data_IF_397059855518
#
_entry.id   IF_397059855518
#
_cell.length_a   1.000
_cell.length_b   1.000
_cell.length_c   1.000
_cell.angle_alpha   90.00
_cell.angle_beta   90.00
_cell.angle_gamma   90.00
#
_symmetry.space_group_name_H-M   'P 1'
#
loop_
_entity.id
_entity.type
_entity.pdbx_description
1 polymer ?
#
# COMPACT_ATOMS: atom_id res chain seq x y z
N UNK A 1 5.08 19.54 11.74
CA UNK A 1 6.33 18.71 12.23
C UNK A 1 6.30 17.55 12.94
N UNK A 2 5.23 17.45 13.27
CA UNK A 2 4.24 16.28 14.11
C UNK A 2 4.91 14.67 13.76
N UNK A 3 4.91 14.03 12.52
CA UNK A 3 5.29 12.78 12.22
C UNK A 3 6.68 12.39 12.38
N UNK A 4 7.37 13.89 11.58
CA UNK A 4 9.28 13.47 11.52
C UNK A 4 9.80 13.12 12.78
N UNK A 5 9.00 12.98 13.97
CA UNK A 5 9.79 12.52 15.31
C UNK A 5 9.87 11.19 15.60
N UNK A 6 8.61 10.75 14.71
CA UNK A 6 8.30 9.14 14.61
C UNK A 6 9.13 8.20 13.55
N UNK A 7 9.56 9.23 12.45
CA UNK A 7 10.38 8.39 11.62
C UNK A 7 12.08 8.12 11.75
N UNK A 8 12.07 9.94 12.41
CA UNK A 8 13.31 9.97 12.91
C UNK A 8 13.91 9.03 14.52
N UNK A 9 12.73 8.29 15.26
CA UNK A 9 12.86 7.52 16.15
C UNK A 9 13.50 6.11 15.06
N UNK A 10 12.57 5.52 14.82
CA UNK A 10 12.57 4.45 13.67
C UNK A 10 14.36 4.87 13.43
N UNK A 11 14.74 5.43 12.09
CA UNK A 11 15.86 5.82 11.74
C UNK A 11 16.97 5.63 12.78
N UNK A 12 17.14 6.58 13.56
CA UNK A 12 18.02 6.45 14.73
C UNK A 12 18.07 5.19 15.43
N UNK A 13 16.71 4.25 15.92
CA UNK A 13 17.56 3.24 16.18
C UNK A 13 17.84 2.00 15.53
N UNK A 14 17.96 2.41 13.91
CA UNK A 14 18.60 1.33 12.94
C UNK A 14 17.56 0.19 12.28
N UNK A 15 15.81 0.61 12.94
CA UNK A 15 15.29 -0.12 12.43
C UNK A 15 14.69 0.16 11.35
N UNK A 16 14.96 1.16 10.22
CA UNK A 16 15.21 1.32 8.96
C UNK A 16 15.96 1.96 8.28
N UNK A 17 16.07 1.99 6.83
CA UNK A 17 16.40 3.56 6.16
C UNK A 17 15.62 3.66 5.30
N UNK A 18 15.85 4.95 4.58
CA UNK A 18 15.37 5.27 3.63
C UNK A 18 15.82 4.26 2.41
N UNK A 19 15.04 4.22 1.57
CA UNK A 19 15.18 3.22 -0.14
C UNK A 19 13.69 3.95 -0.73
N UNK A 20 13.69 3.15 -1.79
CA UNK A 20 12.35 3.10 -2.61
C UNK A 20 11.28 1.98 -3.11
N UNK A 21 10.25 1.98 -3.29
CA UNK A 21 8.85 0.89 -3.69
C UNK A 21 9.90 -0.45 -4.44
N UNK A 22 10.22 0.28 -5.27
CA UNK A 22 11.39 -0.80 -6.32
C UNK A 22 12.51 -1.55 -5.42
N UNK A 23 13.03 -0.94 -4.45
CA UNK A 23 13.75 -1.72 -4.02
C UNK A 23 13.25 -2.99 -2.62
N UNK A 24 12.37 -2.57 -2.24
CA UNK A 24 11.44 -3.29 -1.14
C UNK A 24 10.41 -4.66 -1.88
N UNK A 25 10.13 -4.19 -2.78
CA UNK A 25 9.33 -5.06 -3.72
C UNK A 25 9.81 -5.84 -4.64
N UNK A 26 10.16 -6.91 -4.74
CA UNK A 26 11.18 -8.33 -5.29
C UNK A 26 11.29 -7.91 -6.74
N UNK A 27 13.21 -8.11 -7.10
CA UNK A 27 13.62 -7.78 -8.18
C UNK A 27 13.10 -7.96 -9.59
N UNK A 28 11.76 -8.97 -9.53
CA UNK A 28 10.99 -9.20 -10.00
C UNK A 28 9.84 -8.51 -10.70
N UNK A 29 9.65 -7.10 -9.76
CA UNK A 29 9.01 -6.39 -10.62
C UNK A 29 9.39 -5.89 -12.23
N UNK A 30 8.53 -6.27 -13.08
CA UNK A 30 8.88 -5.60 -14.54
C UNK A 30 8.55 -4.54 -14.54
N UNK A 31 8.61 -3.51 -14.13
CA UNK A 31 8.12 -1.95 -14.06
C UNK A 31 9.26 -1.64 -14.78
N UNK A 32 8.93 -0.92 -16.04
CA UNK A 32 10.08 -0.27 -16.83
C UNK A 32 10.24 0.71 -16.49
N UNK A 33 9.88 1.40 -15.54
CA UNK A 33 10.34 2.99 -14.76
C UNK A 33 10.56 2.52 -13.27
N UNK A 34 11.39 2.61 -12.65
CA UNK A 34 11.64 2.40 -11.44
C UNK A 34 11.07 3.92 -10.70
N UNK A 35 10.52 3.81 -9.36
CA UNK A 35 10.17 4.75 -8.96
C UNK A 35 11.55 5.87 -7.96
N UNK A 36 11.47 6.76 -8.40
CA UNK A 36 12.29 7.48 -6.96
C UNK A 36 12.17 8.30 -6.45
N UNK A 37 11.06 7.96 -5.52
CA UNK A 37 9.85 8.70 -4.68
C UNK A 37 11.07 7.44 -3.07
N UNK A 38 11.21 8.28 -2.66
CA UNK A 38 11.90 8.04 -1.54
C UNK A 38 10.90 7.39 -0.41
N UNK A 39 10.99 6.51 0.09
CA UNK A 39 9.80 5.94 1.28
C UNK A 39 11.05 5.21 2.54
N UNK A 40 10.13 4.70 3.36
CA UNK A 40 10.39 3.74 4.59
C UNK A 40 10.14 2.30 4.50
N UNK A 41 11.27 1.58 4.44
CA UNK A 41 10.90 0.31 4.61
C UNK A 41 10.13 -0.02 5.98
N UNK A 42 8.64 -0.28 6.12
CA UNK A 42 8.20 -0.45 7.00
C UNK A 42 8.02 -2.11 7.66
N UNK A 43 8.78 -2.98 6.73
CA UNK A 43 9.00 -4.24 7.49
C UNK A 43 9.53 -4.67 7.96
N UNK A 44 10.55 -3.27 7.49
CA UNK A 44 11.61 -3.58 8.57
C UNK A 44 11.87 -2.95 10.17
N UNK A 45 10.94 -1.66 10.00
CA UNK A 45 10.20 -0.93 11.57
C UNK A 45 9.75 -1.86 12.10
N UNK A 46 8.19 -2.63 11.34
CA UNK A 46 7.76 -4.25 12.03
C UNK A 46 8.48 -5.13 12.91
N UNK A 47 9.88 -5.42 12.04
CA UNK A 47 10.78 -6.41 12.83
C UNK A 47 11.69 -5.85 13.93
N UNK A 48 11.60 -4.41 13.96
CA UNK A 48 12.36 -3.68 14.98
C UNK A 48 11.54 -3.68 15.95
N UNK A 49 10.32 -3.70 16.23
CA UNK A 49 9.22 -3.69 16.96
C UNK A 49 8.91 -5.04 17.42
N UNK A 50 8.90 -5.76 17.10
CA UNK A 50 8.50 -7.21 17.20
C UNK A 50 9.92 -7.37 18.20
N UNK A 51 10.87 -7.37 17.73
CA UNK A 51 11.78 -8.02 18.82
C UNK A 51 12.16 -7.59 20.13
N UNK A 52 11.46 -5.89 20.13
CA UNK A 52 11.50 -4.89 21.29
C UNK A 52 10.41 -5.52 21.98
N UNK A 53 9.61 -5.82 22.09
CA UNK A 53 8.20 -5.74 22.39
C UNK A 53 7.71 -7.59 22.88
N UNK A 54 8.69 -8.47 21.64
CA UNK A 54 9.05 -10.26 21.49
C UNK A 54 7.29 -10.49 21.61
N UNK A 55 6.62 -9.99 20.54
CA UNK A 55 5.07 -10.47 20.47
C UNK A 55 5.17 -11.02 18.68
N UNK A 56 3.95 -11.43 18.68
CA UNK A 56 3.64 -12.26 17.63
C UNK A 56 3.75 -11.39 16.24
N UNK A 57 4.31 -11.73 15.22
CA UNK A 57 4.49 -11.01 14.07
C UNK A 57 2.66 -9.56 13.51
N UNK A 58 2.81 -8.90 13.57
CA UNK A 58 1.66 -8.10 13.08
C UNK A 58 1.64 -8.34 11.33
N UNK A 59 0.63 -7.87 11.01
CA UNK A 59 0.60 -7.55 9.69
C UNK A 59 1.09 -6.35 9.32
N UNK A 60 1.86 -6.05 8.35
CA UNK A 60 2.34 -4.56 8.14
C UNK A 60 2.09 -4.00 6.55
N UNK A 61 2.21 -2.95 6.26
CA UNK A 61 1.99 -2.77 4.97
C UNK A 61 3.63 -2.27 4.70
N UNK A 62 3.93 -2.31 3.06
CA UNK A 62 5.16 -2.52 3.04
C UNK A 62 5.92 -1.38 3.25
N UNK A 63 5.70 -0.16 2.98
CA UNK A 63 6.30 1.03 3.11
C UNK A 63 5.94 2.03 3.60
N UNK A 64 6.35 3.32 4.17
CA UNK A 64 5.44 4.66 4.57
C UNK A 64 6.41 5.62 3.72
N UNK A 65 5.69 6.83 3.59
CA UNK A 65 5.70 8.30 2.90
C UNK A 65 5.60 9.25 3.81
N UNK A 66 6.36 9.88 4.45
CA UNK A 66 5.69 10.97 5.11
C UNK A 66 6.63 12.66 4.11
N UNK A 67 5.56 13.67 4.18
CA UNK A 67 5.95 14.81 4.21
C UNK A 67 5.25 15.94 4.68
N UNK A 68 5.32 17.04 4.88
CA UNK A 68 5.08 18.28 5.57
C UNK A 68 3.32 18.21 5.73
N UNK A 69 2.78 17.47 4.31
CA UNK A 69 1.47 17.47 4.26
C UNK A 69 0.49 16.52 5.07
N UNK A 70 1.40 14.85 4.53
CA UNK A 70 0.68 13.85 4.90
C UNK A 70 1.62 13.05 5.09
N UNK A 71 0.56 11.94 5.88
CA UNK A 71 1.51 10.05 6.20
C UNK A 71 0.84 9.30 5.22
N UNK A 72 1.69 8.64 4.16
CA UNK A 72 0.99 7.70 2.88
C UNK A 72 1.73 6.51 3.83
N UNK A 73 0.66 5.54 3.96
CA UNK A 73 1.26 4.17 4.14
C UNK A 73 0.55 3.51 2.86
N UNK A 74 1.89 2.97 2.23
CA UNK A 74 1.86 2.04 1.25
C UNK A 74 1.98 0.69 1.03
N UNK A 75 1.04 -0.42 0.33
CA UNK A 75 0.99 -1.55 0.32
C UNK A 75 1.60 -1.61 -1.37
N UNK A 76 2.37 -2.84 -1.55
CA UNK A 76 2.79 -2.82 -3.26
C UNK A 76 2.67 -4.86 -3.41
N UNK A 77 1.63 -4.93 -4.39
CA UNK A 77 1.52 -6.61 -4.70
C UNK A 77 1.79 -6.64 -6.06
N UNK A 78 2.61 -7.83 -6.18
CA UNK A 78 2.83 -8.16 -7.75
C UNK A 78 2.08 -9.23 -8.09
N UNK A 79 0.75 -9.02 -9.38
CA UNK A 79 0.38 -9.92 -10.52
C UNK A 79 1.16 -10.42 -10.94
N UNK A 80 1.85 -9.48 -11.65
CA UNK A 80 2.62 -10.58 -12.70
C UNK A 80 3.52 -11.40 -12.52
N UNK A 81 4.18 -11.47 -11.82
CA UNK A 81 5.12 -12.87 -11.05
C UNK A 81 3.50 -13.87 -10.94
N UNK A 82 2.56 -13.70 -10.09
CA UNK A 82 2.00 -14.73 -10.08
C UNK A 82 1.12 -15.15 -11.64
N UNK A 83 0.88 -14.45 -12.24
CA UNK A 83 0.14 -14.55 -13.81
C UNK A 83 1.37 -15.38 -14.56
N UNK A 84 2.58 -14.37 -14.81
CA UNK A 84 3.19 -15.62 -15.35
C UNK A 84 4.08 -16.65 -15.07
N UNK A 85 4.10 -16.94 -13.63
CA UNK A 85 4.41 -18.25 -13.02
C UNK A 85 3.27 -19.56 -12.56
N UNK A 86 1.87 -18.73 -13.05
CA UNK A 86 0.84 -19.56 -12.68
C UNK A 86 0.30 -20.67 -13.96
N UNK A 87 0.51 -21.73 -13.99
CA UNK A 87 0.46 -22.58 -15.38
C UNK A 87 -0.57 -22.38 -16.23
N UNK A 88 -2.21 -22.44 -15.02
CA UNK A 88 -3.16 -22.39 -15.54
C UNK A 88 -3.44 -21.00 -14.92
N UNK A 89 -4.31 -20.06 -15.40
CA UNK A 89 -4.19 -18.66 -14.36
C UNK A 89 -5.98 -19.13 -14.37
N UNK A 90 -6.88 -18.83 -13.28
CA UNK A 90 -8.54 -18.72 -13.25
C UNK A 90 -8.78 -18.17 -11.94
N UNK A 91 -9.92 -17.58 -12.76
CA UNK A 91 -10.40 -16.54 -11.33
C UNK A 91 -10.12 -17.09 -10.00
N UNK A 92 -10.77 -18.26 -10.01
CA UNK A 92 -10.40 -19.20 -8.66
C UNK A 92 -9.20 -18.94 -8.18
N UNK A 93 -8.18 -18.52 -8.74
CA UNK A 93 -6.70 -18.53 -8.34
C UNK A 93 -6.43 -17.12 -8.21
N UNK A 94 -7.26 -16.51 -8.39
CA UNK A 94 -6.87 -14.94 -8.27
C UNK A 94 -7.88 -14.83 -7.32
N UNK A 95 -9.05 -15.28 -7.06
CA UNK A 95 -10.02 -15.53 -5.92
C UNK A 95 -8.86 -15.64 -4.20
N UNK A 96 -8.17 -16.75 -5.00
CA UNK A 96 -7.39 -16.84 -3.29
C UNK A 96 -6.31 -16.29 -3.48
N UNK A 97 -5.65 -16.11 -4.07
CA UNK A 97 -4.51 -14.91 -3.82
C UNK A 97 -4.65 -14.00 -3.21
N UNK A 98 -5.61 -13.19 -3.90
CA UNK A 98 -5.85 -11.34 -3.33
C UNK A 98 -6.72 -12.00 -1.78
N UNK A 99 -7.48 -12.62 -1.10
CA UNK A 99 -7.63 -12.91 0.23
C UNK A 99 -6.66 -13.52 0.96
N UNK A 100 -5.63 -13.43 0.67
CA UNK A 100 -3.87 -13.52 1.71
C UNK A 100 -3.29 -12.03 1.50
N UNK A 101 -4.02 -11.19 0.46
CA UNK A 101 -3.43 -9.92 0.86
C UNK A 101 -3.75 -8.84 2.14
N UNK A 102 -4.92 -9.44 2.70
CA UNK A 102 -5.39 -9.04 3.98
C UNK A 102 -5.02 -7.14 4.04
N UNK A 103 -5.73 -6.85 3.15
CA UNK A 103 -5.11 -5.08 3.32
C UNK A 103 -5.94 -4.36 4.08
N UNK A 104 -6.72 -4.45 4.42
CA UNK A 104 -7.46 -3.66 5.96
C UNK A 104 -6.71 -4.06 7.24
N UNK A 105 -6.41 -5.44 7.85
CA UNK A 105 -5.53 -6.05 7.96
C UNK A 105 -4.21 -5.22 8.30
N UNK A 106 -3.82 -5.39 7.80
CA UNK A 106 -2.23 -4.44 6.86
C UNK A 106 -1.84 -3.00 7.78
N UNK A 107 -3.32 -2.04 6.98
CA UNK A 107 -3.34 -0.89 7.54
C UNK A 107 -3.78 -0.94 9.06
N UNK A 108 -4.42 -1.68 9.65
CA UNK A 108 -4.82 -1.52 11.24
C UNK A 108 -4.04 -1.96 11.91
N UNK A 109 -2.75 -2.67 11.31
CA UNK A 109 -1.66 -3.18 12.43
C UNK A 109 -0.67 -2.52 12.17
N UNK A 110 -0.55 -1.25 11.20
CA UNK A 110 0.66 -0.40 10.79
C UNK A 110 -0.25 0.64 11.86
N UNK A 111 -0.93 0.84 11.60
CA UNK A 111 -1.14 2.45 12.58
C UNK A 111 -1.20 1.87 14.19
N UNK A 112 -1.47 0.97 14.17
CA UNK A 112 -1.11 0.03 15.51
C UNK A 112 0.51 0.35 15.98
N UNK A 113 1.22 -0.35 15.38
CA UNK A 113 2.61 0.23 15.64
C UNK A 113 2.72 1.58 16.05
N UNK A 114 2.35 2.03 14.91
CA UNK A 114 2.50 3.47 14.94
C UNK A 114 2.45 4.67 16.31
N UNK A 115 1.25 4.34 16.66
CA UNK A 115 0.40 4.60 17.89
C UNK A 115 0.86 4.13 18.81
N UNK A 116 1.75 3.05 19.05
CA UNK A 116 2.01 2.27 20.51
C UNK A 116 3.76 2.90 20.67
N UNK A 117 3.97 3.16 19.29
CA UNK A 117 5.61 3.58 18.79
C UNK A 117 5.38 5.16 20.05
N UNK A 118 4.56 5.65 19.63
CA UNK A 118 4.34 7.26 19.77
C UNK A 118 4.02 7.41 21.78
N UNK A 119 3.21 6.44 21.84
CA UNK A 119 2.98 6.27 23.33
C UNK A 119 4.16 6.04 24.41
N UNK A 120 4.94 5.03 23.55
CA UNK A 120 5.95 4.31 24.05
C UNK A 120 7.34 5.13 24.81
N UNK A 121 7.20 5.85 23.45
CA UNK A 121 8.46 7.17 23.70
C UNK A 121 7.82 8.52 23.79
N UNK A 122 6.81 8.72 24.14
CA UNK A 122 6.25 10.23 24.18
C UNK A 122 7.01 11.04 23.33
N UNK A 123 6.72 10.88 22.20
CA UNK A 123 7.25 11.63 20.70
C UNK A 123 6.49 12.78 20.56
N UNK A 124 5.15 12.41 20.20
CA UNK A 124 4.26 13.24 19.76
C UNK A 124 3.02 12.87 20.63
N UNK A 125 1.67 13.54 20.73
CA UNK A 125 0.27 13.00 21.51
C UNK A 125 -0.47 12.33 20.60
N UNK A 126 -0.64 11.41 21.06
CA UNK A 126 -2.14 10.36 19.89
C UNK A 126 -3.02 11.76 19.32
N UNK A 127 -3.50 12.61 19.74
CA UNK A 127 -4.16 13.19 19.08
C UNK A 127 -3.11 14.35 18.38
N UNK A 128 -2.53 15.03 17.91
CA UNK A 128 -1.68 14.83 16.74
C UNK A 128 -1.25 14.37 15.70
N UNK A 129 -0.96 13.17 16.31
CA UNK A 129 -1.21 12.14 14.97
C UNK A 129 -2.48 11.35 14.96
N UNK A 130 -2.92 11.53 15.43
CA UNK A 130 -4.95 10.90 14.96
C UNK A 130 -5.55 12.44 13.90
N UNK A 131 -5.31 13.87 14.31
CA UNK A 131 -5.71 15.19 13.27
C UNK A 131 -4.61 14.78 12.07
N UNK A 132 -3.10 14.54 12.11
CA UNK A 132 -2.33 14.57 11.30
C UNK A 132 -2.52 13.78 9.44
N UNK A 133 -2.64 14.58 8.57
CA UNK A 133 -3.93 13.44 7.68
C UNK A 133 -2.96 12.44 6.96
N UNK A 134 -3.82 11.60 6.66
CA UNK A 134 -3.16 10.26 6.26
C UNK A 134 -3.51 9.40 4.70
N UNK A 135 -3.31 8.45 4.19
CA UNK A 135 -3.61 8.04 2.95
C UNK A 135 -2.93 7.11 2.92
N UNK A 136 -3.77 5.88 2.39
CA UNK A 136 -3.62 4.71 1.92
C UNK A 136 -3.42 4.54 0.65
N UNK A 137 -2.53 3.85 -0.20
CA UNK A 137 -2.25 3.21 -1.28
C UNK A 137 -1.50 2.12 -1.55
N UNK A 138 -2.24 1.48 -2.65
CA UNK A 138 -2.23 0.22 -2.48
C UNK A 138 -1.40 0.57 -3.98
N UNK A 139 -0.56 -0.17 -4.12
CA UNK A 139 0.51 -0.08 -5.87
C UNK A 139 0.51 -1.47 -6.19
N UNK A 140 -0.15 -1.85 -7.31
CA UNK A 140 -0.05 -2.80 -8.36
C UNK A 140 1.05 -3.30 -9.52
N UNK A 141 1.20 -4.07 -10.03
CA UNK A 141 2.57 -4.06 -11.25
C UNK A 141 1.72 -4.18 -12.54
N UNK A 142 0.17 -4.69 -12.13
CA UNK A 142 -0.97 -4.79 -13.88
C UNK A 142 -0.79 -3.37 -13.47
N UNK A 143 -1.48 -2.77 -15.29
CA UNK A 143 -1.45 -1.90 -15.90
C UNK A 143 -2.98 -2.20 -16.82
N UNK A 144 -4.12 -1.22 -16.28
CA UNK A 144 -4.91 -1.08 -17.29
C UNK A 144 -4.99 0.26 -17.79
N UNK A 145 -5.33 -0.01 -19.24
CA UNK A 145 -5.05 1.08 -20.35
C UNK A 145 -6.42 2.11 -20.09
N UNK A 146 -5.83 3.41 -19.55
CA UNK A 146 -6.85 4.83 -19.46
C UNK A 146 -6.92 5.06 -20.28
N UNK A 147 -7.85 4.50 -21.62
CA UNK A 147 -8.44 5.09 -22.66
C UNK A 147 -10.00 5.91 -21.78
N UNK A 148 -10.09 7.18 -21.88
CA UNK A 148 -11.16 8.10 -21.32
C UNK A 148 -12.37 7.21 -22.07
N UNK A 149 -12.95 6.57 -23.06
CA UNK A 149 -13.40 5.88 -23.80
C UNK A 149 -13.59 4.51 -23.48
N UNK A 150 -12.81 3.96 -22.75
CA UNK A 150 -12.71 2.20 -22.53
C UNK A 150 -13.27 2.07 -20.82
N UNK A 151 -13.48 3.06 -20.35
CA UNK A 151 -14.73 2.56 -19.16
C UNK A 151 -15.96 2.16 -19.77
N UNK A 152 -16.88 3.00 -21.13
CA UNK A 152 -17.98 2.61 -21.57
C UNK A 152 -17.79 1.08 -22.86
N UNK A 153 -16.53 1.15 -23.25
CA UNK A 153 -16.45 0.21 -23.83
C UNK A 153 -15.73 -1.06 -23.38
N UNK A 154 -15.40 -1.16 -22.09
CA UNK A 154 -15.09 -2.04 -21.13
C UNK A 154 -16.86 -2.71 -20.39
N UNK A 155 -17.34 -1.42 -19.71
CA UNK A 155 -18.65 -2.01 -19.62
C UNK A 155 -19.63 -2.74 -21.04
N UNK A 156 -19.05 -2.13 -22.32
CA UNK A 156 -19.83 -2.72 -23.06
C UNK A 156 -19.24 -3.93 -23.93
N UNK A 157 -18.08 -4.13 -23.66
CA UNK A 157 -17.08 -5.09 -23.79
C UNK A 157 -17.70 -6.34 -22.62
N UNK A 158 -17.42 -6.11 -21.75
CA UNK A 158 -17.69 -7.02 -20.29
C UNK A 158 -19.28 -7.32 -20.65
N UNK A 159 -19.98 -7.31 -22.05
CA UNK A 159 -21.27 -7.47 -22.02
C UNK A 159 -21.53 -8.12 -23.31
N UNK A 160 -20.50 -8.16 -24.21
CA UNK A 160 -20.03 -8.87 -25.57
C UNK A 160 -19.13 -9.93 -25.26
N UNK A 161 -18.55 -10.18 -24.57
CA UNK A 161 -17.25 -10.88 -24.68
C UNK A 161 -16.41 -11.47 -23.87
N UNK A 162 -16.40 -13.06 -23.69
CA UNK A 162 -15.69 -13.69 -22.66
C UNK A 162 -14.34 -13.65 -22.42
N UNK A 163 -13.15 -12.40 -22.98
CA UNK A 163 -12.05 -12.40 -22.93
C UNK A 163 -11.28 -10.80 -22.23
N UNK A 164 -11.96 -11.05 -20.60
CA UNK A 164 -11.05 -9.72 -19.66
C UNK A 164 -9.74 -10.70 -19.77
N UNK A 165 -8.92 -9.78 -20.00
CA UNK A 165 -7.41 -9.96 -19.81
C UNK A 165 -6.97 -10.35 -18.38
N UNK A 166 -6.67 -10.63 -18.03
CA UNK A 166 -6.24 -11.11 -16.20
C UNK A 166 -5.64 -10.29 -15.60
N UNK A 167 -4.84 -8.85 -16.10
CA UNK A 167 -4.86 -8.03 -15.79
C UNK A 167 -5.24 -7.28 -15.42
N UNK A 168 -6.32 -6.64 -16.04
CA UNK A 168 -8.02 -6.33 -16.16
C UNK A 168 -8.75 -7.10 -14.80
N UNK A 169 -8.34 -7.91 -14.96
CA UNK A 169 -9.28 -8.85 -13.94
C UNK A 169 -8.55 -8.82 -12.32
N UNK A 170 -6.96 -8.66 -12.07
CA UNK A 170 -6.34 -8.67 -11.46
C UNK A 170 -6.86 -7.34 -10.66
N UNK A 171 -6.83 -6.02 -12.09
CA UNK A 171 -6.79 -5.04 -11.20
C UNK A 171 -8.19 -4.57 -10.34
N UNK A 172 -9.54 -5.13 -11.23
CA UNK A 172 -10.52 -4.96 -10.89
C UNK A 172 -11.12 -5.55 -9.43
N UNK A 173 -10.50 -6.88 -8.88
CA UNK A 173 -10.72 -7.48 -7.94
C UNK A 173 -9.72 -6.61 -6.59
N UNK A 174 -8.92 -6.36 -6.78
CA UNK A 174 -7.76 -5.67 -6.12
C UNK A 174 -8.64 -3.83 -5.59
N UNK A 175 -8.89 -3.38 -6.84
CA UNK A 175 -9.60 -2.54 -6.62
C UNK A 175 -11.28 -2.33 -5.64
N UNK A 176 -12.09 -3.56 -6.29
CA UNK A 176 -13.08 -3.87 -4.95
C UNK A 176 -12.56 -4.14 -3.82
N UNK A 177 -11.49 -4.65 -3.51
CA UNK A 177 -10.75 -5.06 -2.33
C UNK A 177 -10.85 -3.36 -1.95
N UNK A 178 -10.06 -2.83 -2.36
CA UNK A 178 -9.43 -1.17 -1.71
C UNK A 178 -11.00 -0.54 -1.10
N UNK A 179 -11.77 -0.47 -2.33
CA UNK A 179 -12.87 0.25 -2.21
C UNK A 179 -13.47 -0.21 -0.97
N UNK A 180 -13.59 -1.71 -0.55
CA UNK A 180 -14.27 -1.79 0.54
C UNK A 180 -13.96 -2.01 1.92
N UNK A 181 -12.80 -1.06 2.09
CA UNK A 181 -12.04 -0.56 3.12
C UNK A 181 -12.72 0.57 3.64
N UNK A 182 -13.47 0.02 4.90
CA UNK A 182 -14.77 1.00 5.44
C UNK A 182 -13.86 2.19 6.19
N UNK A 183 -14.37 3.59 5.86
CA UNK A 183 -13.90 4.94 6.36
C UNK A 183 -14.24 5.34 7.37
N UNK A 184 -15.26 5.16 7.84
CA UNK A 184 -15.93 4.88 9.17
C UNK A 184 -14.97 3.99 10.17
N UNK A 185 -14.33 3.66 10.14
CA UNK A 185 -13.12 2.88 11.20
C UNK A 185 -12.10 3.73 11.12
N UNK A 186 -11.48 4.83 10.22
CA UNK A 186 -10.59 5.78 10.48
C UNK A 186 -11.12 6.90 10.63
N UNK A 187 -12.32 7.15 11.08
CA UNK A 187 -13.10 8.51 10.93
C UNK A 187 -12.50 9.84 11.77
N UNK A 188 -11.80 8.98 12.95
CA UNK A 188 -10.55 9.59 14.08
C UNK A 188 -9.31 9.79 13.75
N UNK A 189 -9.00 9.23 12.77
CA UNK A 189 -7.69 9.39 12.22
C UNK A 189 -7.46 10.31 11.12
N UNK A 190 -7.91 11.01 10.67
CA UNK A 190 -8.17 12.22 9.46
C UNK A 190 -7.24 11.12 8.33
N UNK A 191 -8.27 9.66 7.87
CA UNK A 191 -7.12 9.28 6.81
C UNK A 191 -8.46 9.36 5.59
N UNK A 192 -7.78 9.56 4.43
CA UNK A 192 -8.25 9.85 3.28
C UNK A 192 -9.20 8.49 2.67
N UNK A 193 -9.58 8.59 2.17
CA UNK A 193 -9.89 7.33 1.32
C UNK A 193 -9.47 6.21 0.42
N UNK A 194 -9.02 5.35 0.92
CA UNK A 194 -7.83 4.35 -0.06
C UNK A 194 -7.73 4.61 -0.92
N UNK A 195 -6.52 4.18 -1.97
CA UNK A 195 -6.58 4.44 -3.56
C UNK A 195 -5.95 3.40 -4.23
N UNK A 196 -6.04 2.69 -5.17
CA UNK A 196 -5.08 1.75 -6.05
C UNK A 196 -4.34 2.16 -6.73
N UNK A 197 -3.75 2.12 -7.00
CA UNK A 197 -2.42 3.13 -8.40
C UNK A 197 -1.77 2.09 -8.80
N UNK A 198 -1.37 2.04 -10.50
CA UNK A 198 -0.47 1.43 -11.03
C UNK A 198 0.85 1.79 -10.43
N UNK A 199 2.33 0.86 -10.92
CA UNK A 199 3.74 0.96 -10.28
C UNK A 199 4.13 2.42 -11.29
N UNK A 200 3.32 2.35 -12.40
CA UNK A 200 4.27 3.34 -13.33
C UNK A 200 3.61 4.49 -12.63
N UNK A 201 2.23 5.03 -12.49
CA UNK A 201 1.72 6.05 -11.88
C UNK A 201 2.12 6.55 -10.16
N UNK A 202 2.53 5.69 -9.74
CA UNK A 202 3.13 5.83 -8.32
C UNK A 202 3.35 7.21 -7.87
N UNK A 203 4.90 7.41 -8.90
CA UNK A 203 5.42 8.56 -8.55
C UNK A 203 4.89 10.02 -8.27
N UNK A 204 3.85 9.93 -9.78
CA UNK A 204 2.83 10.99 -10.12
C UNK A 204 1.31 11.64 -8.77
N UNK A 205 1.74 10.64 -7.96
CA UNK A 205 1.20 10.83 -7.02
C UNK A 205 1.40 11.56 -5.70
N UNK A 206 2.79 11.65 -5.68
CA UNK A 206 4.00 13.14 -5.09
C UNK A 206 4.66 13.82 -5.92
N UNK A 207 4.05 14.24 -7.36
CA UNK A 207 4.57 14.66 -7.80
C UNK A 207 3.57 16.30 -7.98
N UNK A 208 4.05 17.60 -6.87
CA UNK A 208 3.70 18.67 -6.24
C UNK A 208 2.93 19.22 -7.91
N UNK A 209 1.82 19.70 -7.85
CA UNK A 209 1.23 20.46 -9.35
C UNK A 209 2.01 21.70 -9.54
#
# INVERSE_FOLDING_TARGET
MVVNDLLDYWLNKGWTKETTICSIHDPLCSCVLKSKVAVIDFDAVKMGYEKLHKIASPASVDALRYDEKELTFIEVKGWKKFLDFTSKVTEEKIDKKRKDYEYKKKLDDSLNICLQTIREQNLISEDEFCRFPKRYIVVIDVQVKKEPLASLAVSLQMLATSSTSWDTMCWQKTQSDVDQIPQEDYSGLNMKHPHLVSCSDFDACFSSP
#
